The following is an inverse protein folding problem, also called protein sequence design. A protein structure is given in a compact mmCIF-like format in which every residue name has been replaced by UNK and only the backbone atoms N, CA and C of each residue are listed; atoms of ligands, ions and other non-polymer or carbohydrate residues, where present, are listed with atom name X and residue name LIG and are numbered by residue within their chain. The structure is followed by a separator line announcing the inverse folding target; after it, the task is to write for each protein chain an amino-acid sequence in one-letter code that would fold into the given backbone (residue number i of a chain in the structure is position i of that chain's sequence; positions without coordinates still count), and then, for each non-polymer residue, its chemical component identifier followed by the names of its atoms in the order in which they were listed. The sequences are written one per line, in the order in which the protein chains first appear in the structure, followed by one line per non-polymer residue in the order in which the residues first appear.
data_IF_651371709582
#
_entry.id   IF_651371709582
#
_cell.length_a   1.000
_cell.length_b   1.000
_cell.length_c   1.000
_cell.angle_alpha   90.00
_cell.angle_beta   90.00
_cell.angle_gamma   90.00
#
_symmetry.space_group_name_H-M   'P 1'
#
loop_
_entity.id
_entity.type
_entity.pdbx_description
1 polymer ?
#
# COMPACT_ATOMS: atom_id res chain seq x y z
N UNK A 1 -1.83 -3.85 11.33
CA UNK A 1 -2.78 -3.25 10.86
C UNK A 1 -4.32 -4.35 10.51
N UNK A 2 -5.15 -3.93 11.16
CA UNK A 2 -5.83 -5.02 10.87
C UNK A 2 -6.55 -5.58 9.47
N UNK A 3 -6.71 -6.44 8.90
CA UNK A 3 -6.95 -6.55 7.38
C UNK A 3 -7.69 -6.03 6.85
N UNK A 4 -9.32 -5.40 7.38
CA UNK A 4 -10.35 -4.39 7.18
C UNK A 4 -10.44 -3.08 7.44
N UNK A 5 -8.95 -2.63 7.68
CA UNK A 5 -8.63 -1.11 8.16
C UNK A 5 -9.30 -0.32 7.15
N UNK A 6 -10.05 0.70 7.34
CA UNK A 6 -10.32 1.68 6.47
C UNK A 6 -10.07 3.18 6.47
N UNK A 7 -9.87 3.86 5.14
CA UNK A 7 -9.62 4.95 5.01
C UNK A 7 -9.58 6.11 6.51
N UNK A 8 -9.22 6.48 7.50
CA UNK A 8 -9.26 7.87 8.36
C UNK A 8 -8.03 8.02 9.01
N UNK A 9 -8.39 8.84 10.51
CA UNK A 9 -7.54 9.24 11.16
C UNK A 9 -6.80 8.24 11.88
N UNK A 10 -5.88 7.55 11.86
CA UNK A 10 -5.02 6.53 12.56
C UNK A 10 -4.15 7.48 13.76
N UNK A 11 -3.75 7.20 15.25
CA UNK A 11 -2.90 8.06 15.66
C UNK A 11 -2.18 6.48 16.38
N UNK A 12 -0.71 6.79 16.29
CA UNK A 12 0.41 5.56 17.10
C UNK A 12 0.37 6.42 18.16
N UNK A 13 -0.10 6.01 20.12
CA UNK A 13 -0.21 6.37 20.96
C UNK A 13 0.90 5.75 21.74
N UNK A 14 2.24 6.31 22.50
CA UNK A 14 3.19 6.03 23.09
C UNK A 14 2.86 6.11 24.74
N UNK A 15 2.79 5.52 25.63
CA UNK A 15 3.02 5.63 27.11
C UNK A 15 4.14 5.13 27.73
N UNK A 16 4.78 5.58 28.15
CA UNK A 16 5.47 5.27 29.49
C UNK A 16 5.15 5.77 30.77
N UNK A 17 4.51 4.30 31.42
CA UNK A 17 4.45 4.32 32.85
C UNK A 17 6.08 3.63 34.10
N UNK A 18 5.70 4.19 34.86
CA UNK A 18 6.87 4.45 35.85
C UNK A 18 5.95 3.29 36.63
N UNK A 19 6.89 2.17 37.22
CA UNK A 19 6.57 1.13 38.18
C UNK A 19 7.21 1.58 39.59
N UNK A 20 6.80 2.44 40.44
CA UNK A 20 6.77 2.56 41.47
C UNK A 20 5.72 3.27 43.02
N UNK A 21 6.02 3.27 43.84
CA UNK A 21 4.81 3.11 45.12
C UNK A 21 3.81 3.97 44.89
N UNK A 22 3.77 4.80 43.87
CA UNK A 22 2.93 6.27 43.28
C UNK A 22 1.82 5.76 42.61
N UNK A 23 2.76 4.72 41.76
CA UNK A 23 1.88 4.92 40.09
C UNK A 23 1.99 5.64 38.97
N UNK A 24 2.15 5.64 37.72
CA UNK A 24 1.99 6.82 37.27
C UNK A 24 2.44 6.96 35.64
N UNK A 25 2.09 7.52 34.59
CA UNK A 25 2.52 8.05 33.45
C UNK A 25 3.34 8.94 33.86
N UNK A 26 4.61 8.59 33.13
CA UNK A 26 5.74 9.38 32.74
C UNK A 26 6.09 10.16 31.70
N UNK A 27 5.13 9.41 30.73
CA UNK A 27 5.35 9.97 29.27
C UNK A 27 3.94 9.55 28.65
N UNK A 28 3.69 10.84 27.44
CA UNK A 28 2.81 10.33 26.79
C UNK A 28 3.13 10.88 25.05
N UNK A 29 2.70 9.90 24.39
CA UNK A 29 3.60 10.97 22.77
C UNK A 29 2.16 10.46 21.79
N UNK A 30 1.78 11.02 21.26
CA UNK A 30 0.74 11.07 19.71
C UNK A 30 1.39 11.53 18.62
N UNK A 31 1.16 10.42 17.83
CA UNK A 31 1.95 10.91 16.54
C UNK A 31 0.91 10.29 15.49
N UNK A 32 0.60 10.79 14.37
CA UNK A 32 -0.65 10.69 13.34
C UNK A 32 0.10 9.56 12.32
N UNK A 33 -0.57 8.61 12.39
CA UNK A 33 -0.38 7.81 11.15
C UNK A 33 -1.05 7.60 9.82
N UNK A 34 -0.96 7.43 8.77
CA UNK A 34 -1.07 8.13 7.27
C UNK A 34 -1.79 6.67 6.94
N UNK A 35 -3.21 5.85 6.94
CA UNK A 35 -3.65 4.96 6.12
C UNK A 35 -3.13 5.21 4.14
N UNK A 36 -2.30 3.84 3.82
CA UNK A 36 -2.42 4.12 2.42
C UNK A 36 -3.11 2.19 2.51
N UNK A 37 -3.79 2.22 1.20
CA UNK A 37 -4.46 1.42 0.74
C UNK A 37 -3.42 0.43 -0.84
N UNK A 38 -2.44 1.58 -0.96
CA UNK A 38 -1.57 0.92 -2.07
C UNK A 38 -0.71 0.16 -1.82
N UNK A 39 -0.38 -1.20 -1.90
CA UNK A 39 0.18 -2.13 -1.69
C UNK A 39 0.42 -2.83 -3.39
N UNK A 40 0.04 -2.27 -4.17
CA UNK A 40 0.66 -2.77 -5.53
C UNK A 40 0.62 -1.77 -6.50
N UNK A 41 1.63 -1.68 -6.76
CA UNK A 41 2.08 -0.96 -8.17
C UNK A 41 2.01 -1.83 -9.52
N UNK A 42 1.11 -1.52 -10.32
CA UNK A 42 0.95 -1.99 -11.70
C UNK A 42 1.67 -1.06 -13.25
N UNK A 43 2.61 -1.30 -13.81
CA UNK A 43 3.04 -0.42 -14.69
C UNK A 43 2.61 -1.45 -15.87
N UNK A 44 2.00 -0.84 -17.15
CA UNK A 44 1.58 -1.31 -18.37
C UNK A 44 2.11 -0.73 -19.22
N UNK A 45 2.66 -1.67 -20.32
CA UNK A 45 3.63 -0.45 -21.30
C UNK A 45 3.33 -1.88 -22.33
N UNK A 46 2.49 -0.90 -23.88
CA UNK A 46 2.13 -1.39 -25.29
C UNK A 46 3.75 -1.05 -25.79
N UNK A 47 3.78 -2.43 -27.11
CA UNK A 47 4.78 -1.82 -27.84
C UNK A 47 4.79 -0.55 -28.88
N UNK A 48 3.35 0.09 -28.64
CA UNK A 48 3.19 1.27 -29.64
C UNK A 48 2.37 2.27 -28.99
N UNK A 49 2.55 3.40 -28.82
CA UNK A 49 1.74 4.63 -28.27
C UNK A 49 0.03 4.49 -29.32
N UNK A 50 0.43 4.47 -30.51
CA UNK A 50 -0.73 4.58 -31.73
C UNK A 50 -0.77 3.23 -31.96
N UNK A 51 -2.23 2.73 -32.46
CA UNK A 51 -2.02 1.44 -33.88
C UNK A 51 -2.88 1.74 -34.93
N UNK A 52 -2.92 0.94 -35.83
CA UNK A 52 -3.84 1.26 -37.34
C UNK A 52 -4.47 -0.03 -37.01
N UNK A 53 -5.29 0.08 -37.84
CA UNK A 53 -6.41 -1.51 -38.47
C UNK A 53 -5.34 -2.34 -38.32
N UNK A 54 -5.68 -3.46 -37.82
CA UNK A 54 -5.15 -4.96 -38.10
C UNK A 54 -3.62 -4.94 -37.16
N UNK A 55 -3.21 -4.30 -36.76
CA UNK A 55 -1.55 -4.16 -35.94
C UNK A 55 -1.96 -5.20 -34.72
N UNK A 56 -1.29 -5.75 -34.82
CA UNK A 56 -1.30 -6.60 -33.60
C UNK A 56 -0.80 -5.74 -31.93
N UNK A 57 -1.17 -6.04 -31.26
CA UNK A 57 -0.77 -5.11 -29.92
C UNK A 57 -0.07 -5.81 -28.89
N UNK A 58 0.38 -5.72 -28.40
CA UNK A 58 1.66 -6.10 -27.37
C UNK A 58 1.96 -5.99 -26.36
N UNK A 59 1.15 -6.53 -25.56
CA UNK A 59 1.27 -5.67 -23.76
C UNK A 59 1.96 -6.60 -22.70
N UNK A 60 2.69 -5.67 -22.34
CA UNK A 60 3.35 -5.85 -20.74
C UNK A 60 2.88 -5.67 -19.08
N UNK A 61 2.77 -6.16 -18.75
CA UNK A 61 2.09 -5.87 -17.30
C UNK A 61 3.13 -6.20 -16.40
N UNK A 62 3.80 -5.38 -15.55
CA UNK A 62 4.61 -5.51 -14.18
C UNK A 62 3.74 -5.37 -13.09
N UNK A 63 4.05 -6.12 -12.05
CA UNK A 63 3.37 -6.08 -10.72
C UNK A 63 4.20 -5.82 -9.92
N UNK A 64 4.54 -4.83 -8.84
CA UNK A 64 5.78 -4.56 -8.20
C UNK A 64 4.92 -4.88 -6.67
N UNK A 65 5.19 -5.67 -5.69
CA UNK A 65 4.61 -4.99 -4.40
C UNK A 65 5.66 -3.76 -3.61
N UNK A 66 5.40 -3.15 -2.26
CA UNK A 66 5.79 -2.50 -1.62
C UNK A 66 7.28 -2.06 -1.23
N UNK A 67 7.74 -3.30 -1.87
CA UNK A 67 9.44 -3.71 -1.61
C UNK A 67 9.67 -3.60 -3.00
N UNK A 68 9.22 -3.34 -4.05
CA UNK A 68 9.59 -3.45 -5.32
C UNK A 68 9.88 -4.89 -5.97
N UNK A 69 9.20 -5.89 -5.69
CA UNK A 69 9.75 -6.94 -6.30
C UNK A 69 8.51 -7.66 -6.70
N UNK A 70 8.70 -8.68 -7.79
CA UNK A 70 7.71 -8.99 -8.69
C UNK A 70 6.54 -9.54 -7.36
N UNK A 71 5.10 -8.96 -7.63
CA UNK A 71 3.94 -9.81 -7.36
C UNK A 71 3.43 -10.74 -7.63
N UNK A 72 3.27 -11.81 -7.34
CA UNK A 72 2.78 -13.23 -7.55
C UNK A 72 1.35 -13.68 -7.38
N UNK A 73 0.56 -12.85 -7.05
CA UNK A 73 -0.60 -13.67 -6.94
C UNK A 73 -1.44 -12.78 -8.28
N UNK A 74 -2.54 -13.82 -9.04
CA UNK A 74 -3.24 -13.55 -9.94
C UNK A 74 -4.09 -12.25 -9.87
N UNK A 75 -3.82 -11.51 -11.00
CA UNK A 75 -4.52 -10.42 -11.72
C UNK A 75 -5.32 -10.31 -12.71
N UNK A 76 -6.77 -9.84 -12.56
CA UNK A 76 -7.63 -9.52 -13.76
C UNK A 76 -7.13 -8.88 -14.68
N UNK A 77 -6.75 -8.89 -16.14
CA UNK A 77 -6.87 -7.77 -16.79
C UNK A 77 -7.58 -7.66 -18.20
N UNK A 78 -8.43 -6.33 -18.03
CA UNK A 78 -9.72 -6.54 -18.59
C UNK A 78 -9.07 -5.52 -20.12
N UNK A 79 -9.55 -5.70 -21.28
CA UNK A 79 -9.02 -4.58 -22.71
C UNK A 79 -10.45 -4.28 -22.68
N UNK A 80 -11.12 -2.90 -22.79
CA UNK A 80 -12.44 -2.71 -23.02
C UNK A 80 -12.35 -2.18 -24.65
#
# INVERSE_FOLDING_TARGET
VPLNARPGNYYLQVEGNANGVLGGTGFVNKALVNYESKFLTILIQTNKLVYNLMQSIKIRVILLNTQMKPYVDPIDIYLL
#
